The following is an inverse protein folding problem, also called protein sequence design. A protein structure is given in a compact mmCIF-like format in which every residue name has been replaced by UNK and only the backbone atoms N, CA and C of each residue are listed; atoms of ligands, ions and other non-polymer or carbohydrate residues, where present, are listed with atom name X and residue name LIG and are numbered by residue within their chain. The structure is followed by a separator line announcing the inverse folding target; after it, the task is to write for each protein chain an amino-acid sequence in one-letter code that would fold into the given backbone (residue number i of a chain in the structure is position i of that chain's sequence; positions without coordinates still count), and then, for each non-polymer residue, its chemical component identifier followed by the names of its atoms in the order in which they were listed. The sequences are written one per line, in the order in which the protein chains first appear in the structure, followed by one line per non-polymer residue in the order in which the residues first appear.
data_IF_653252191091
#
_entry.id   IF_653252191091
#
_cell.length_a   1.000
_cell.length_b   1.000
_cell.length_c   1.000
_cell.angle_alpha   90.00
_cell.angle_beta   90.00
_cell.angle_gamma   90.00
#
_symmetry.space_group_name_H-M   'P 1'
#
loop_
_entity.id
_entity.type
_entity.pdbx_description
1 polymer ?
#
# COMPACT_ATOMS: atom_id res chain seq x y z
N UNK A 1 6.93 -3.39 21.28
CA UNK A 1 6.75 -2.62 19.92
C UNK A 1 5.79 -3.91 18.89
N UNK A 2 5.39 -3.54 18.30
CA UNK A 2 4.61 -4.69 17.01
C UNK A 2 5.62 -5.48 16.34
N UNK A 3 6.63 -4.79 16.27
CA UNK A 3 7.83 -5.77 15.36
C UNK A 3 8.58 -7.04 16.52
N UNK A 4 8.70 -6.85 17.50
CA UNK A 4 9.16 -7.65 18.70
C UNK A 4 8.10 -8.29 19.06
N UNK A 5 6.86 -8.46 18.87
CA UNK A 5 5.94 -9.00 19.06
C UNK A 5 5.59 -10.39 18.42
N UNK A 6 5.44 -9.58 17.06
CA UNK A 6 5.62 -10.59 15.99
C UNK A 6 7.34 -11.81 15.47
N UNK A 7 8.43 -11.34 15.66
CA UNK A 7 9.07 -11.31 15.58
C UNK A 7 9.82 -12.39 16.23
N UNK A 8 9.53 -12.05 17.91
CA UNK A 8 9.26 -13.47 18.80
C UNK A 8 10.88 -13.32 19.56
N UNK A 9 11.55 -12.10 18.74
CA UNK A 9 13.46 -12.24 19.31
C UNK A 9 14.09 -12.71 18.44
N UNK A 10 14.15 -12.94 17.36
CA UNK A 10 14.21 -13.75 15.89
C UNK A 10 15.28 -13.26 15.71
N UNK A 11 16.59 -13.60 15.29
CA UNK A 11 17.88 -12.39 14.23
C UNK A 11 17.31 -11.96 13.33
N UNK A 12 17.72 -10.51 13.08
CA UNK A 12 16.92 -10.08 11.42
C UNK A 12 16.64 -10.98 10.61
N UNK A 13 17.92 -11.94 10.09
CA UNK A 13 17.63 -12.52 9.20
C UNK A 13 16.32 -13.86 8.98
N UNK A 14 15.63 -13.66 10.22
CA UNK A 14 14.83 -14.63 10.34
C UNK A 14 13.49 -14.34 10.60
N UNK A 15 13.58 -13.04 10.56
CA UNK A 15 12.63 -11.93 11.08
C UNK A 15 10.96 -12.36 10.26
N UNK A 16 9.78 -12.46 10.32
CA UNK A 16 8.63 -12.95 9.43
C UNK A 16 7.97 -11.25 8.73
N UNK A 17 8.73 -10.25 9.79
CA UNK A 17 8.31 -8.89 9.45
C UNK A 17 9.27 -7.99 9.56
N UNK A 18 9.34 -7.48 8.59
CA UNK A 18 10.31 -6.50 8.43
C UNK A 18 9.56 -4.78 8.30
N UNK A 19 10.65 -3.92 9.20
CA UNK A 19 9.84 -2.13 8.56
C UNK A 19 10.67 -2.05 7.90
N UNK A 20 10.48 -1.20 6.88
CA UNK A 20 11.00 -0.95 5.47
C UNK A 20 11.16 0.70 5.92
N UNK A 21 12.17 1.48 6.33
CA UNK A 21 12.39 2.82 5.98
C UNK A 21 12.52 3.58 4.61
N UNK A 22 11.01 4.21 4.09
CA UNK A 22 11.11 5.17 2.88
C UNK A 22 11.72 6.20 3.43
N UNK A 23 12.09 6.68 2.02
CA UNK A 23 12.69 8.49 1.99
C UNK A 23 10.93 9.52 2.45
N UNK A 24 11.48 10.68 3.11
CA UNK A 24 11.21 11.35 3.53
C UNK A 24 10.40 12.25 1.69
N UNK A 25 9.22 12.17 1.45
CA UNK A 25 8.76 13.10 0.14
C UNK A 25 8.89 12.14 -0.71
N UNK A 26 9.10 10.82 -0.82
CA UNK A 26 9.32 10.23 -1.74
C UNK A 26 7.90 9.24 -2.16
N UNK A 27 7.43 9.57 -2.78
CA UNK A 27 6.31 8.60 -2.11
C UNK A 27 5.86 8.17 -3.25
N UNK A 28 6.86 7.58 -4.62
CA UNK A 28 6.96 6.92 -5.80
C UNK A 28 7.22 5.53 -4.69
N UNK A 29 8.11 5.40 -3.66
CA UNK A 29 8.93 4.35 -2.94
C UNK A 29 8.17 3.85 -2.41
N UNK A 30 6.73 4.51 -2.05
CA UNK A 30 5.47 3.83 -0.86
C UNK A 30 4.07 2.98 -1.95
N UNK A 31 4.00 1.98 -2.21
CA UNK A 31 3.45 0.63 -2.77
C UNK A 31 1.88 1.24 -2.14
N UNK A 32 1.40 1.90 -1.32
CA UNK A 32 0.20 1.76 -1.08
C UNK A 32 -0.20 3.06 -1.70
N UNK A 33 0.57 4.21 -2.16
CA UNK A 33 0.03 5.52 -2.74
C UNK A 33 -0.06 4.84 -4.29
N UNK A 34 0.65 4.02 -5.07
CA UNK A 34 0.13 3.38 -6.21
C UNK A 34 -1.10 2.97 -6.44
N UNK A 35 -1.42 2.26 -5.21
CA UNK A 35 -2.96 1.40 -5.10
C UNK A 35 -3.67 2.51 -4.95
N UNK A 36 -3.43 3.36 -4.18
CA UNK A 36 -4.46 4.56 -3.72
C UNK A 36 -4.66 5.67 -4.56
N UNK A 37 -3.74 5.53 -5.99
CA UNK A 37 -3.76 6.63 -7.12
C UNK A 37 -5.23 6.10 -7.96
N UNK A 38 -4.48 4.72 -8.20
CA UNK A 38 -5.57 3.88 -8.93
C UNK A 38 -7.09 3.80 -8.31
N UNK A 39 -7.29 3.88 -7.13
CA UNK A 39 -8.19 3.47 -6.81
C UNK A 39 -9.31 4.96 -6.88
N UNK A 40 -8.58 5.95 -6.35
CA UNK A 40 -8.67 7.52 -6.30
C UNK A 40 -9.55 8.25 -7.95
N UNK A 41 -8.78 7.54 -9.13
CA UNK A 41 -8.28 7.94 -9.99
C UNK A 41 -10.00 7.32 -10.56
N UNK A 42 -9.80 5.99 -10.17
CA UNK A 42 -11.49 5.20 -10.75
C UNK A 42 -12.52 6.36 -9.99
N UNK A 43 -12.38 6.45 -8.56
CA UNK A 43 -13.98 7.20 -8.08
C UNK A 43 -13.88 8.47 -9.01
N UNK A 44 -12.95 9.34 -9.39
CA UNK A 44 -13.06 10.75 -10.02
C UNK A 44 -13.79 10.34 -11.29
N UNK A 45 -13.73 9.61 -11.97
CA UNK A 45 -13.90 9.20 -13.37
C UNK A 45 -15.92 8.92 -12.85
N UNK A 46 -16.10 8.79 -11.68
CA UNK A 46 -17.45 7.81 -10.95
C UNK A 46 -18.17 8.90 -10.37
N UNK A 47 -17.50 9.91 -10.08
CA UNK A 47 -17.83 10.59 -9.14
C UNK A 47 -19.58 10.80 -9.09
N UNK A 48 -20.06 11.10 -10.48
CA UNK A 48 -21.37 11.45 -10.72
C UNK A 48 -22.29 9.98 -10.09
N UNK A 49 -21.78 9.43 -9.80
CA UNK A 49 -22.22 7.64 -9.22
C UNK A 49 -22.31 7.60 -7.96
N UNK A 50 -21.64 8.40 -7.15
CA UNK A 50 -21.31 8.58 -6.17
C UNK A 50 -21.72 9.75 -4.91
N UNK A 51 -23.11 9.92 -5.02
CA UNK A 51 -23.52 10.80 -4.16
C UNK A 51 -23.84 11.02 -2.74
N UNK A 52 -23.38 9.60 -2.02
CA UNK A 52 -23.16 9.70 -0.76
C UNK A 52 -21.85 9.24 -0.22
N UNK A 53 -21.13 9.28 0.80
CA UNK A 53 -19.91 8.81 1.45
C UNK A 53 -19.64 7.19 1.41
N UNK A 54 -21.17 6.84 1.25
CA UNK A 54 -21.22 5.32 1.90
C UNK A 54 -20.96 4.67 0.44
N UNK A 55 -21.87 5.31 -0.84
CA UNK A 55 -21.82 4.61 -2.24
C UNK A 55 -20.05 4.96 -2.13
N UNK A 56 -19.61 6.10 -2.30
CA UNK A 56 -18.17 5.97 -2.68
C UNK A 56 -17.04 5.13 -2.03
N UNK A 57 -17.80 5.08 -0.41
CA UNK A 57 -16.76 4.17 0.17
C UNK A 57 -16.46 2.74 -0.50
N UNK A 58 -17.94 2.09 -0.75
CA UNK A 58 -18.29 0.61 -1.36
C UNK A 58 -17.73 0.84 -2.59
N UNK A 59 -17.84 1.68 -3.32
CA UNK A 59 -16.64 2.28 -4.73
C UNK A 59 -15.63 1.60 -4.82
N UNK A 60 -14.76 2.09 -3.84
CA UNK A 60 -13.70 2.34 -3.49
C UNK A 60 -13.35 0.59 -3.35
N UNK A 61 -13.94 0.06 -2.38
CA UNK A 61 -13.41 -1.01 -1.87
C UNK A 61 -13.66 -2.06 -2.92
N UNK A 62 -15.11 -2.07 -3.27
CA UNK A 62 -15.12 -3.04 -4.15
C UNK A 62 -14.25 -2.98 -5.69
N UNK A 63 -13.91 -1.73 -6.19
CA UNK A 63 -12.68 -1.13 -7.14
C UNK A 63 -11.43 -2.00 -6.67
N UNK A 64 -10.98 -1.94 -4.96
CA UNK A 64 -9.37 -2.91 -5.00
C UNK A 64 -9.91 -4.17 -4.80
N UNK A 65 -11.10 -4.88 -4.18
CA UNK A 65 -10.68 -6.22 -4.06
C UNK A 65 -11.09 -7.09 -5.65
N UNK A 66 -11.60 -6.23 -6.71
CA UNK A 66 -11.44 -7.07 -7.95
C UNK A 66 -10.21 -6.43 -8.68
N UNK A 67 -9.00 -6.02 -8.17
CA UNK A 67 -7.69 -6.02 -8.57
C UNK A 67 -6.55 -6.83 -8.07
N UNK A 68 -5.14 -7.05 -8.90
CA UNK A 68 -4.47 -7.57 -8.09
C UNK A 68 -3.41 -6.63 -8.90
N UNK A 69 -2.46 -6.04 -7.92
CA UNK A 69 -1.44 -4.65 -7.73
C UNK A 69 -0.04 -5.71 -7.94
N UNK A 70 0.11 -6.18 -8.81
CA UNK A 70 1.44 -6.85 -8.94
C UNK A 70 2.84 -5.97 -9.93
N UNK A 71 2.20 -5.54 -10.69
CA UNK A 71 3.41 -4.63 -11.89
C UNK A 71 4.83 -3.65 -11.30
N UNK A 72 4.68 -3.35 -10.02
CA UNK A 72 5.92 -2.39 -9.58
C UNK A 72 6.61 -3.97 -8.42
N UNK A 73 5.79 -4.72 -8.64
CA UNK A 73 6.66 -5.76 -6.84
C UNK A 73 7.95 -5.62 -6.76
N UNK A 74 8.37 -6.11 -8.01
CA UNK A 74 10.13 -5.97 -8.15
C UNK A 74 10.82 -5.14 -7.87
N UNK A 75 10.02 -3.53 -7.97
CA UNK A 75 10.74 -2.13 -7.99
C UNK A 75 10.68 -1.96 -6.35
N UNK A 76 9.02 -2.42 -5.67
CA UNK A 76 9.48 -2.13 -4.15
C UNK A 76 10.00 -2.92 -3.23
N UNK A 77 10.47 -4.15 -3.43
CA UNK A 77 11.26 -5.47 -2.97
C UNK A 77 12.60 -5.01 -3.12
N UNK A 78 13.06 -3.79 -3.64
CA UNK A 78 14.68 -3.43 -3.90
C UNK A 78 14.81 -2.19 -3.69
N UNK A 79 14.22 -1.70 -2.68
CA UNK A 79 14.20 -0.05 -2.61
C UNK A 79 15.71 -0.02 -1.29
N UNK A 80 16.71 0.64 -1.60
CA UNK A 80 18.19 0.72 -0.98
C UNK A 80 17.85 1.34 0.40
N UNK A 81 18.06 0.46 1.58
CA UNK A 81 18.00 1.36 2.87
C UNK A 81 19.46 1.79 3.68
N UNK A 82 19.02 2.85 4.02
CA UNK A 82 20.06 3.35 4.49
C UNK A 82 21.13 2.42 5.59
N UNK A 83 22.26 2.99 5.65
CA UNK A 83 23.28 1.80 6.19
C UNK A 83 22.52 2.53 7.79
#
# INVERSE_FOLDING_TARGET
VYLGQVNHGLEEKDWQVTCVILAPNAPEQNPVEDVWLRGKNFLRRHFHENNTFHKFKMSFVNFLNKKVFLGKRGWYMNIPQPE
#
